data_IF_949493642251
#
_entry.id   IF_949493642251
#
_cell.length_a   1.000
_cell.length_b   1.000
_cell.length_c   1.000
_cell.angle_alpha   90.00
_cell.angle_beta   90.00
_cell.angle_gamma   90.00
#
_symmetry.space_group_name_H-M   'P 1'
#
loop_
_entity.id
_entity.type
_entity.pdbx_description
1 polymer ?
#
# COMPACT_ATOMS: atom_id res chain seq x y z
N UNK A 1 12.94 50.22 -36.61
CA UNK A 1 13.58 49.82 -35.35
C UNK A 1 12.64 49.12 -34.58
N UNK A 2 13.04 47.23 -35.07
CA UNK A 2 12.65 46.40 -34.16
C UNK A 2 13.81 45.82 -32.38
N UNK A 3 13.04 45.83 -31.50
CA UNK A 3 14.26 45.57 -30.52
C UNK A 3 13.56 44.15 -30.44
N UNK A 4 14.47 43.57 -30.56
CA UNK A 4 14.96 41.84 -30.18
C UNK A 4 14.35 40.78 -29.18
N UNK A 5 13.95 39.63 -30.12
CA UNK A 5 13.53 38.66 -28.69
C UNK A 5 14.53 38.48 -27.75
N UNK A 6 14.24 38.33 -26.68
CA UNK A 6 14.32 38.54 -24.90
C UNK A 6 14.35 36.64 -25.10
N UNK A 7 15.59 35.78 -25.49
CA UNK A 7 15.83 34.41 -24.92
C UNK A 7 15.90 34.27 -23.74
N UNK A 8 15.00 33.88 -22.88
CA UNK A 8 15.81 33.68 -21.76
C UNK A 8 16.31 32.31 -21.22
N UNK A 9 17.78 32.37 -21.55
CA UNK A 9 18.41 31.09 -21.25
C UNK A 9 18.41 30.46 -19.90
N UNK A 10 18.08 29.14 -20.08
CA UNK A 10 17.53 27.55 -19.77
C UNK A 10 18.59 27.17 -18.82
N UNK A 11 18.83 27.84 -17.40
CA UNK A 11 20.07 27.86 -16.52
C UNK A 11 20.05 27.82 -15.00
N UNK A 12 19.10 26.70 -15.00
CA UNK A 12 19.27 26.02 -13.86
C UNK A 12 18.09 24.84 -13.47
N UNK A 13 18.90 23.98 -13.84
CA UNK A 13 18.15 22.19 -14.21
C UNK A 13 19.20 21.45 -13.94
N UNK A 14 20.51 21.80 -13.13
CA UNK A 14 21.65 21.07 -12.77
C UNK A 14 21.73 20.98 -10.82
N UNK A 15 20.75 20.32 -10.10
CA UNK A 15 20.95 19.71 -9.05
C UNK A 15 20.08 18.46 -8.55
N UNK A 16 19.75 17.60 -8.58
CA UNK A 16 19.06 16.39 -9.04
C UNK A 16 19.95 15.36 -8.64
N UNK A 17 21.43 14.94 -8.89
CA UNK A 17 21.91 13.71 -9.28
C UNK A 17 22.44 13.16 -8.15
N UNK A 18 22.67 14.31 -7.20
CA UNK A 18 23.78 14.64 -5.85
C UNK A 18 23.42 13.26 -4.67
N UNK A 19 21.85 12.62 -4.52
CA UNK A 19 21.68 11.91 -3.55
C UNK A 19 21.63 10.33 -4.57
N UNK A 20 21.58 10.37 -5.50
CA UNK A 20 21.91 8.69 -6.14
C UNK A 20 22.85 7.87 -5.53
N UNK A 21 23.96 9.06 -5.99
CA UNK A 21 25.23 8.19 -5.54
C UNK A 21 25.54 7.63 -4.29
N UNK A 22 25.04 7.78 -3.32
CA UNK A 22 25.29 7.49 -1.71
C UNK A 22 24.56 6.26 -1.73
N UNK A 23 23.68 6.25 -2.39
CA UNK A 23 23.33 4.16 -2.59
C UNK A 23 24.21 3.11 -2.52
N UNK A 24 24.85 3.40 -3.97
CA UNK A 24 25.75 2.30 -4.60
C UNK A 24 26.76 2.30 -3.46
N UNK A 25 27.36 2.94 -2.68
CA UNK A 25 28.43 3.13 -1.61
C UNK A 25 27.70 2.17 -0.49
N UNK A 26 27.09 2.18 -0.27
CA UNK A 26 26.15 1.01 0.83
C UNK A 26 26.14 -0.26 0.35
N UNK A 27 26.18 -0.89 -0.82
CA UNK A 27 26.13 -1.87 -1.35
C UNK A 27 27.54 -2.53 -1.43
N UNK A 28 28.57 -1.81 -1.61
CA UNK A 28 29.79 -2.19 -2.17
C UNK A 28 30.59 -3.33 -0.74
N UNK A 29 30.38 -2.91 0.75
CA UNK A 29 30.67 -3.53 1.84
C UNK A 29 30.33 -5.09 1.85
N UNK A 30 29.13 -5.55 0.84
CA UNK A 30 28.33 -6.64 1.57
C UNK A 30 28.96 -7.70 0.64
N UNK A 31 30.11 -7.69 0.55
CA UNK A 31 30.19 -8.63 -0.11
C UNK A 31 32.20 -9.06 -0.14
N UNK A 32 31.82 -10.27 0.99
CA UNK A 32 33.14 -11.24 0.83
C UNK A 32 33.63 -11.37 2.45
N UNK A 33 33.27 -12.53 2.51
CA UNK A 33 33.61 -14.21 2.21
C UNK A 33 33.33 -14.94 3.37
N UNK A 34 32.68 -16.15 2.62
CA UNK A 34 32.87 -17.42 3.59
C UNK A 34 32.33 -17.53 5.02
N UNK A 35 31.22 -18.33 5.53
CA UNK A 35 31.28 -19.98 6.43
C UNK A 35 29.93 -19.97 6.81
N UNK A 36 29.64 -21.05 6.71
CA UNK A 36 28.47 -22.15 6.76
C UNK A 36 28.13 -21.80 8.28
N UNK A 37 26.56 -21.65 8.32
CA UNK A 37 25.61 -22.39 9.57
C UNK A 37 24.51 -22.18 9.32
N UNK A 38 23.23 -22.71 8.76
CA UNK A 38 22.02 -23.16 9.51
C UNK A 38 21.79 -22.16 10.74
N UNK A 39 20.97 -20.90 10.51
CA UNK A 39 19.51 -20.81 10.58
C UNK A 39 18.74 -19.78 10.29
N UNK A 40 18.05 -19.78 8.99
CA UNK A 40 17.44 -19.37 8.40
C UNK A 40 15.93 -19.28 9.49
N UNK A 41 15.99 -18.45 10.63
CA UNK A 41 14.69 -18.57 10.96
C UNK A 41 14.31 -17.05 10.32
N UNK A 42 14.29 -17.02 9.19
CA UNK A 42 13.00 -16.40 8.42
C UNK A 42 12.26 -15.46 9.05
N UNK A 43 11.97 -14.78 10.27
CA UNK A 43 10.82 -14.42 11.05
C UNK A 43 9.79 -13.92 9.92
N UNK A 44 8.80 -14.73 9.91
CA UNK A 44 7.28 -14.10 9.24
C UNK A 44 6.89 -13.07 9.91
N UNK A 45 6.56 -12.14 9.32
CA UNK A 45 5.74 -11.25 10.34
C UNK A 45 4.98 -12.33 10.97
N UNK A 46 4.57 -11.91 12.48
CA UNK A 46 3.18 -12.08 12.66
C UNK A 46 2.49 -11.19 12.41
N UNK A 47 1.32 -11.32 11.89
CA UNK A 47 0.16 -10.44 11.41
C UNK A 47 -0.94 -11.45 12.69
N UNK A 48 -0.35 -10.31 13.72
CA UNK A 48 -1.46 -10.19 14.97
C UNK A 48 -2.73 -9.62 14.53
N UNK A 49 -3.41 -10.50 13.63
CA UNK A 49 -4.90 -10.32 13.73
C UNK A 49 -5.45 -10.24 15.11
N UNK A 50 -6.11 -8.87 15.04
CA UNK A 50 -6.76 -8.67 15.62
C UNK A 50 -7.86 -9.91 16.25
N UNK A 51 -8.39 -10.07 17.55
CA UNK A 51 -9.55 -11.18 17.36
C UNK A 51 -11.17 -10.40 16.97
N UNK A 52 -10.91 -11.10 15.80
CA UNK A 52 -12.65 -10.19 15.10
C UNK A 52 -13.56 -10.09 16.08
N UNK A 53 -13.12 -9.09 16.56
CA UNK A 53 -14.88 -8.23 17.37
C UNK A 53 -16.17 -8.57 16.79
N UNK A 54 -16.72 -10.24 17.12
CA UNK A 54 -18.03 -10.51 16.80
C UNK A 54 -19.58 -9.48 17.56
N UNK A 55 -19.53 -9.11 17.22
CA UNK A 55 -20.67 -8.14 17.70
C UNK A 55 -21.65 -8.99 18.40
N UNK A 56 -21.32 -8.83 19.70
CA UNK A 56 -22.81 -9.91 20.65
C UNK A 56 -23.78 -9.25 20.23
N UNK A 57 -24.92 -10.63 19.77
CA UNK A 57 -25.59 -10.46 19.70
C UNK A 57 -27.10 -9.22 20.60
N UNK A 58 -26.61 -9.34 21.94
CA UNK A 58 -27.40 -8.77 22.75
C UNK A 58 -27.01 -7.19 22.65
N UNK A 59 -25.62 -6.49 22.52
CA UNK A 59 -25.19 -5.37 21.94
C UNK A 59 -26.08 -5.29 20.54
N UNK A 60 -26.20 -6.38 19.54
CA UNK A 60 -27.24 -5.55 18.76
C UNK A 60 -28.91 -5.43 19.17
N UNK A 61 -29.13 -5.88 20.05
CA UNK A 61 -30.47 -5.95 20.44
C UNK A 61 -30.58 -4.79 21.47
N UNK A 62 -29.41 -3.85 21.94
CA UNK A 62 -30.03 -2.81 22.53
C UNK A 62 -30.02 -1.23 21.88
N UNK A 63 -29.29 -1.60 20.31
CA UNK A 63 -29.49 -0.49 19.64
C UNK A 63 -30.75 -0.07 19.04
N UNK A 64 -30.54 1.27 18.81
CA UNK A 64 -32.35 1.56 18.35
C UNK A 64 -32.29 1.17 17.24
N UNK A 65 -33.26 1.35 16.43
CA UNK A 65 -34.22 0.45 15.16
C UNK A 65 -33.19 1.32 14.24
N UNK A 66 -33.53 2.78 14.20
CA UNK A 66 -32.42 3.41 13.35
C UNK A 66 -31.27 2.48 13.09
N UNK A 67 -30.18 2.71 14.18
CA UNK A 67 -28.81 2.09 14.06
C UNK A 67 -28.69 0.39 13.54
N UNK A 68 -29.81 0.13 13.79
CA UNK A 68 -29.86 -1.69 13.34
C UNK A 68 -30.42 -1.46 12.02
N UNK A 69 -30.80 -0.81 11.28
CA UNK A 69 -31.28 -0.56 9.82
C UNK A 69 -29.80 -0.13 9.12
N UNK A 70 -29.36 0.94 10.41
CA UNK A 70 -27.84 1.56 9.34
C UNK A 70 -27.02 0.23 9.15
N UNK A 71 -26.88 -0.41 10.20
CA UNK A 71 -25.86 -1.66 10.35
C UNK A 71 -26.13 -2.78 8.59
N UNK A 72 -27.70 -2.80 8.93
CA UNK A 72 -27.81 -3.84 7.99
C UNK A 72 -28.02 -3.64 6.69
N UNK A 73 -27.98 -2.48 6.28
CA UNK A 73 -27.33 -1.39 5.01
C UNK A 73 -26.13 -1.68 4.86
N UNK A 74 -24.93 -1.09 6.01
CA UNK A 74 -23.54 -1.05 5.59
C UNK A 74 -22.68 -2.78 6.02
N UNK A 75 -23.57 -3.71 6.83
CA UNK A 75 -22.47 -4.25 7.00
C UNK A 75 -22.32 -5.47 5.69
N UNK A 76 -23.35 -5.22 4.65
CA UNK A 76 -22.61 -6.47 3.75
C UNK A 76 -22.04 -5.50 2.39
N UNK A 77 -22.02 -4.09 2.24
CA UNK A 77 -21.11 -3.67 1.61
C UNK A 77 -19.23 -3.66 2.48
N UNK A 78 -19.43 -3.54 3.71
CA UNK A 78 -18.57 -3.40 4.10
C UNK A 78 -17.31 -4.53 4.23
N UNK A 79 -18.64 -6.20 3.88
CA UNK A 79 -18.06 -7.55 3.60
C UNK A 79 -17.51 -7.63 2.66
N UNK A 80 -18.19 -7.36 1.17
CA UNK A 80 -18.24 -7.23 0.10
C UNK A 80 -16.88 -6.64 -0.22
N UNK A 81 -16.47 -5.12 0.14
CA UNK A 81 -15.17 -4.68 0.31
C UNK A 81 -13.97 -4.62 0.89
N UNK A 82 -14.27 -5.43 2.47
CA UNK A 82 -13.22 -6.28 3.16
C UNK A 82 -12.44 -7.64 1.97
N UNK A 83 -13.58 -7.91 1.17
CA UNK A 83 -13.54 -9.45 0.42
C UNK A 83 -12.40 -9.32 -1.31
N UNK A 84 -12.57 -7.90 -1.58
CA UNK A 84 -12.08 -7.29 -2.66
C UNK A 84 -11.03 -6.58 -2.46
N UNK A 85 -10.81 -5.86 -0.97
CA UNK A 85 -9.39 -5.35 -0.74
C UNK A 85 -8.64 -6.52 -0.87
N UNK A 86 -9.13 -7.80 0.38
CA UNK A 86 -7.97 -9.03 0.44
C UNK A 86 -7.43 -9.43 -0.86
N UNK A 87 -8.54 -10.07 -2.08
CA UNK A 87 -8.13 -9.76 -3.01
C UNK A 87 -7.08 -9.09 -3.71
N UNK A 88 -7.22 -8.01 -3.51
CA UNK A 88 -6.50 -6.89 -4.65
C UNK A 88 -4.88 -7.29 -3.99
N UNK A 89 -4.85 -7.39 -2.75
CA UNK A 89 -3.46 -7.28 -1.56
C UNK A 89 -3.12 -8.44 -2.08
N UNK A 90 -3.67 -9.62 -2.11
CA UNK A 90 -3.15 -10.80 -2.87
C UNK A 90 -2.34 -10.70 -4.41
N UNK A 91 -3.42 -10.37 -5.10
CA UNK A 91 -2.64 -9.63 -6.58
C UNK A 91 -2.10 -9.22 -6.89
N UNK A 92 -1.93 -8.31 -5.91
CA UNK A 92 -0.58 -6.84 -5.57
C UNK A 92 0.73 -8.10 -4.75
N UNK A 93 0.71 -8.80 -4.29
CA UNK A 93 1.38 -9.45 -3.52
C UNK A 93 2.54 -10.51 -4.60
N UNK A 94 1.38 -11.15 -5.41
CA UNK A 94 2.14 -11.79 -6.24
C UNK A 94 2.50 -11.21 -7.78
N UNK A 95 2.13 -9.49 -7.74
CA UNK A 95 2.84 -9.05 -8.90
C UNK A 95 4.44 -8.34 -8.20
N UNK A 96 4.05 -8.37 -6.57
CA UNK A 96 5.94 -8.27 -6.42
C UNK A 96 6.78 -9.14 -6.34
N UNK A 97 6.24 -10.61 -5.97
CA UNK A 97 6.91 -11.57 -5.61
C UNK A 97 7.65 -12.46 -7.00
N UNK A 98 6.17 -12.09 -8.21
CA UNK A 98 6.71 -12.17 -9.78
C UNK A 98 7.16 -11.46 -10.39
N UNK A 99 8.13 -9.89 -9.72
CA UNK A 99 8.76 -8.75 -10.21
C UNK A 99 8.08 -8.56 -11.60
N UNK A 100 6.90 -8.31 -11.99
CA UNK A 100 6.21 -8.23 -12.76
C UNK A 100 6.72 -6.71 -13.19
N UNK A 101 6.10 -6.35 -14.41
CA UNK A 101 6.57 -4.66 -15.22
C UNK A 101 6.04 -3.80 -14.06
N UNK A 102 6.79 -2.56 -14.16
CA UNK A 102 6.12 -1.39 -13.29
C UNK A 102 4.38 -1.20 -13.83
N UNK A 103 3.95 -1.34 -14.95
CA UNK A 103 2.65 -1.17 -15.29
C UNK A 103 1.48 -1.76 -14.51
N UNK A 104 2.32 -3.14 -14.16
CA UNK A 104 1.01 -3.87 -13.64
C UNK A 104 1.43 -3.64 -11.79
N UNK A 105 2.39 -3.90 -11.53
CA UNK A 105 2.59 -3.23 -10.09
C UNK A 105 1.55 -2.49 -9.81
N UNK A 106 2.13 -0.94 -10.60
CA UNK A 106 0.93 0.61 -9.95
C UNK A 106 -0.21 0.49 -10.83
N UNK A 107 -0.62 -0.54 -11.30
CA UNK A 107 -2.07 -1.16 -11.53
C UNK A 107 -2.78 -1.50 -10.99
N UNK A 108 -2.16 -2.45 -9.95
CA UNK A 108 -2.73 -3.64 -8.54
C UNK A 108 -2.58 -2.70 -7.88
N UNK A 109 -1.53 -1.49 -7.37
CA UNK A 109 -1.03 -0.81 -6.19
C UNK A 109 -2.46 0.13 -6.38
N UNK A 110 -2.75 0.76 -7.36
CA UNK A 110 -4.24 1.78 -7.33
C UNK A 110 -5.39 0.80 -6.79
N UNK A 111 -5.47 -0.26 -7.54
CA UNK A 111 -6.98 -0.59 -7.13
C UNK A 111 -6.87 -1.58 -5.08
N UNK A 112 -5.38 -1.82 -4.47
CA UNK A 112 -5.40 -1.60 -3.00
C UNK A 112 -5.59 -0.37 -3.08
N UNK A 113 -5.02 0.71 -3.35
CA UNK A 113 -5.59 1.82 -2.40
C UNK A 113 -7.14 2.24 -2.72
N UNK A 114 -7.26 1.97 -3.93
CA UNK A 114 -8.57 2.51 -3.98
C UNK A 114 -9.82 2.14 -3.07
N UNK A 115 -9.58 0.62 -3.05
CA UNK A 115 -10.61 -0.11 -2.11
C UNK A 115 -10.46 0.43 -0.45
N UNK A 116 -9.20 0.31 -0.02
CA UNK A 116 -8.84 1.10 1.24
C UNK A 116 -9.30 2.45 1.16
N UNK A 117 -9.46 3.20 0.65
CA UNK A 117 -10.17 4.34 0.23
C UNK A 117 -12.11 4.61 0.70
N UNK A 118 -12.45 3.26 -0.26
CA UNK A 118 -13.74 3.46 -0.39
C UNK A 118 -14.39 2.82 1.96
N UNK A 119 -13.59 1.65 2.16
CA UNK A 119 -13.68 1.40 3.57
C UNK A 119 -13.62 2.70 4.46
N UNK A 120 -12.27 3.74 4.19
CA UNK A 120 -12.21 4.84 4.99
C UNK A 120 -13.28 5.85 4.80
N UNK A 121 -14.02 5.82 3.74
CA UNK A 121 -15.07 6.97 3.21
C UNK A 121 -16.20 6.66 4.26
N UNK A 122 -16.93 5.30 4.40
CA UNK A 122 -18.07 4.55 5.05
C UNK A 122 -18.10 5.45 6.13
N UNK A 123 -17.35 5.80 6.50
CA UNK A 123 -17.24 6.81 7.83
C UNK A 123 -17.83 8.29 8.17
N UNK A 124 -18.14 8.72 6.68
CA UNK A 124 -18.91 10.01 6.60
C UNK A 124 -20.19 10.05 6.54
#
# INVERSE_FOLDING_TARGET
MTPEGRVMEEDDLESVISDRESLYQDYALAGDDTTITNTLSRKRPSTNVPPISQLNSEVVKRLSEEDRQLLRFYSPQLDAHTEFLSKAIEEFLTVVEEQLPPREFVQKGKLVRFELYFLATLHY
#
